data_IF_728588593370
#
_entry.id   IF_728588593370
#
_cell.length_a   1.000
_cell.length_b   1.000
_cell.length_c   1.000
_cell.angle_alpha   90.00
_cell.angle_beta   90.00
_cell.angle_gamma   90.00
#
_symmetry.space_group_name_H-M   'P 1'
#
loop_
_entity.id
_entity.type
_entity.pdbx_description
1 polymer ?
#
# COMPACT_ATOMS: atom_id res chain seq x y z
N UNK A 1 10.17 -21.57 -15.94
CA UNK A 1 10.55 -20.69 -17.47
C UNK A 1 10.98 -18.98 -16.86
N UNK A 2 10.77 -18.01 -16.25
CA UNK A 2 10.67 -17.06 -16.52
C UNK A 2 12.25 -16.88 -15.83
N UNK A 3 12.79 -17.93 -14.96
CA UNK A 3 13.60 -17.28 -13.89
C UNK A 3 14.74 -18.07 -14.00
N UNK A 4 15.29 -18.40 -15.17
CA UNK A 4 16.21 -19.04 -15.70
C UNK A 4 16.72 -20.76 -15.10
N UNK A 5 15.27 -21.54 -14.38
CA UNK A 5 15.50 -22.14 -13.29
C UNK A 5 15.49 -22.33 -12.02
N UNK A 6 15.60 -20.80 -11.47
CA UNK A 6 15.35 -20.92 -9.98
C UNK A 6 13.68 -20.55 -9.70
N UNK A 7 13.67 -20.95 -8.38
CA UNK A 7 12.73 -20.76 -7.70
C UNK A 7 12.56 -19.67 -6.46
N UNK A 8 11.42 -19.08 -6.84
CA UNK A 8 11.24 -17.46 -5.46
C UNK A 8 10.69 -17.95 -4.51
N UNK A 9 11.16 -17.70 -3.16
CA UNK A 9 10.46 -18.06 -1.73
C UNK A 9 10.64 -16.93 -1.08
N UNK A 10 9.44 -16.30 -0.92
CA UNK A 10 8.95 -15.18 -0.06
C UNK A 10 8.69 -15.58 1.19
N UNK A 11 9.36 -15.25 1.98
CA UNK A 11 9.45 -15.38 3.43
C UNK A 11 8.81 -14.21 3.83
N UNK A 12 6.90 -13.93 4.96
CA UNK A 12 6.82 -12.76 5.54
C UNK A 12 6.78 -12.82 6.71
N UNK A 13 7.45 -11.67 7.15
CA UNK A 13 7.33 -11.70 8.77
C UNK A 13 6.61 -10.53 9.65
N UNK A 14 5.87 -10.35 10.46
CA UNK A 14 5.13 -9.00 10.53
C UNK A 14 5.86 -9.21 12.21
N UNK A 15 6.12 -7.50 12.68
CA UNK A 15 7.03 -7.64 13.58
C UNK A 15 6.96 -6.30 14.24
N UNK A 16 6.68 -5.97 15.77
CA UNK A 16 7.33 -4.89 16.36
C UNK A 16 8.84 -3.66 15.24
N UNK A 17 7.59 -2.98 15.76
CA UNK A 17 8.87 -1.49 14.59
C UNK A 17 9.81 -1.49 15.09
N UNK A 18 10.14 -2.13 16.58
CA UNK A 18 11.62 -2.11 16.93
C UNK A 18 12.27 -3.48 17.42
N UNK A 19 11.86 -4.70 16.53
CA UNK A 19 12.59 -5.70 16.29
C UNK A 19 13.69 -5.84 15.70
N UNK A 20 14.96 -6.23 16.79
CA UNK A 20 16.17 -6.59 16.20
C UNK A 20 16.42 -6.72 14.36
N UNK A 21 15.27 -7.48 13.83
CA UNK A 21 15.19 -7.74 12.09
C UNK A 21 15.35 -6.52 11.20
N UNK A 22 14.67 -5.61 11.90
CA UNK A 22 15.01 -4.02 10.93
C UNK A 22 16.25 -3.67 10.93
N UNK A 23 16.81 -3.84 11.66
CA UNK A 23 18.50 -3.82 11.94
C UNK A 23 19.23 -4.43 11.21
N UNK A 24 18.83 -5.39 11.30
CA UNK A 24 19.82 -6.97 9.99
C UNK A 24 20.46 -6.73 8.91
N UNK A 25 20.81 -7.18 8.15
CA UNK A 25 21.49 -7.24 6.95
C UNK A 25 20.77 -8.08 5.91
N UNK A 26 20.45 -7.71 5.14
CA UNK A 26 20.14 -9.58 4.39
C UNK A 26 20.45 -10.60 4.65
N UNK A 27 22.05 -10.69 4.86
CA UNK A 27 22.90 -11.69 5.05
C UNK A 27 22.68 -12.25 6.56
N UNK A 28 22.54 -11.21 7.36
CA UNK A 28 22.24 -11.66 9.17
C UNK A 28 20.49 -12.46 9.08
N UNK A 29 19.89 -11.47 7.95
CA UNK A 29 18.46 -12.60 7.94
C UNK A 29 18.17 -13.43 7.44
N UNK A 30 19.29 -13.62 6.23
CA UNK A 30 19.63 -15.25 5.33
C UNK A 30 19.88 -16.41 6.88
N UNK A 31 20.64 -16.03 7.56
CA UNK A 31 21.32 -16.68 8.26
C UNK A 31 20.72 -17.41 9.39
N UNK A 32 19.52 -16.41 10.14
CA UNK A 32 18.44 -16.97 11.06
C UNK A 32 17.80 -17.32 10.20
N UNK A 33 16.89 -17.26 8.75
CA UNK A 33 16.07 -17.74 8.68
C UNK A 33 16.28 -19.43 7.37
N UNK A 34 17.88 -19.64 7.10
CA UNK A 34 17.92 -20.40 6.21
C UNK A 34 17.81 -21.44 7.23
N UNK A 35 18.01 -21.94 8.52
CA UNK A 35 17.89 -23.20 9.38
C UNK A 35 16.68 -23.95 9.41
N UNK A 36 15.80 -23.09 9.47
CA UNK A 36 14.25 -23.18 9.26
C UNK A 36 13.83 -24.07 8.04
N UNK A 37 14.53 -23.48 6.72
CA UNK A 37 13.87 -24.21 5.97
C UNK A 37 14.28 -26.10 5.23
N UNK A 38 15.44 -26.15 6.15
CA UNK A 38 15.46 -27.52 6.39
C UNK A 38 14.28 -28.58 7.17
N UNK A 39 13.25 -27.91 8.34
CA UNK A 39 12.48 -28.43 8.32
C UNK A 39 11.47 -28.59 7.10
N UNK A 40 11.34 -27.58 6.36
CA UNK A 40 10.09 -27.74 5.62
C UNK A 40 10.98 -28.55 4.31
N UNK A 41 11.82 -28.91 4.05
CA UNK A 41 12.64 -30.38 2.70
C UNK A 41 14.13 -30.22 3.28
N UNK A 42 13.97 -31.48 3.96
CA UNK A 42 15.44 -32.07 4.66
C UNK A 42 16.32 -32.05 3.38
N UNK A 43 16.18 -32.16 2.30
CA UNK A 43 17.28 -32.02 1.48
C UNK A 43 18.36 -30.53 1.02
N UNK A 44 17.56 -29.62 1.31
CA UNK A 44 17.83 -28.30 1.45
C UNK A 44 19.00 -28.27 1.40
N UNK A 45 20.16 -27.03 1.10
CA UNK A 45 21.51 -27.15 1.26
C UNK A 45 21.14 -26.00 1.25
N UNK A 46 22.30 -24.93 2.04
CA UNK A 46 22.52 -23.39 1.68
C UNK A 46 23.11 -22.86 0.73
N UNK A 47 23.64 -23.59 0.13
CA UNK A 47 24.38 -23.12 -1.12
C UNK A 47 23.33 -23.62 -2.42
N UNK A 48 22.27 -23.97 -2.16
CA UNK A 48 20.96 -23.20 -3.23
C UNK A 48 20.36 -22.27 -3.41
N UNK A 49 20.86 -21.25 -2.42
CA UNK A 49 20.77 -19.97 -2.42
C UNK A 49 21.07 -18.96 -3.69
N UNK A 50 20.64 -18.81 -4.63
CA UNK A 50 21.70 -18.06 -5.66
C UNK A 50 21.47 -16.26 -5.48
N UNK A 51 20.42 -15.81 -4.69
CA UNK A 51 20.52 -14.21 -4.09
C UNK A 51 19.47 -14.05 -2.99
N UNK A 52 19.96 -12.98 -2.34
CA UNK A 52 18.93 -12.53 -1.47
C UNK A 52 18.58 -11.39 -1.30
N UNK A 53 17.00 -10.95 -1.29
CA UNK A 53 16.25 -9.25 -1.27
C UNK A 53 15.54 -9.53 0.18
N UNK A 54 15.82 -8.26 0.77
CA UNK A 54 14.95 -8.08 2.02
C UNK A 54 14.78 -6.69 1.47
N UNK A 55 13.24 -6.64 2.22
CA UNK A 55 12.42 -4.91 2.02
C UNK A 55 12.07 -4.85 3.67
N UNK A 56 11.97 -4.05 3.67
CA UNK A 56 11.12 -3.86 5.12
C UNK A 56 10.85 -2.51 5.45
N UNK A 57 9.75 -2.73 6.20
CA UNK A 57 8.44 -1.19 5.88
C UNK A 57 7.90 -1.30 7.48
N UNK A 58 8.52 -0.65 8.51
CA UNK A 58 8.07 -0.48 9.93
C UNK A 58 6.90 -0.30 9.91
N UNK A 59 6.33 0.83 8.86
CA UNK A 59 4.90 1.09 8.52
C UNK A 59 4.09 0.28 7.78
N UNK A 60 3.80 -1.06 7.99
CA UNK A 60 3.64 -2.06 6.80
C UNK A 60 1.62 -1.26 6.48
N UNK A 61 1.22 -1.54 7.50
CA UNK A 61 -0.06 -1.52 7.77
C UNK A 61 -0.39 -0.92 8.57
N UNK A 62 -1.48 0.44 8.96
CA UNK A 62 -2.07 0.81 9.98
C UNK A 62 -3.11 -0.14 11.14
N UNK A 63 -2.30 -0.57 12.14
CA UNK A 63 -3.65 -1.06 13.27
C UNK A 63 -4.61 0.06 13.85
N UNK A 64 -5.45 0.01 12.99
CA UNK A 64 -7.03 0.48 13.05
C UNK A 64 -6.99 0.83 15.25
N UNK A 65 -6.90 1.57 15.69
CA UNK A 65 -7.80 1.93 17.11
C UNK A 65 -9.40 1.34 17.26
N UNK A 66 -9.21 0.92 19.04
CA UNK A 66 -10.64 0.78 18.77
C UNK A 66 -11.99 2.37 18.66
N UNK A 67 -12.74 2.34 18.00
CA UNK A 67 -13.44 3.49 17.50
C UNK A 67 -13.08 3.96 16.29
N UNK A 68 -12.35 3.35 15.30
CA UNK A 68 -11.23 3.82 14.40
C UNK A 68 -12.31 4.86 13.42
N UNK A 69 -13.60 4.19 13.31
CA UNK A 69 -14.49 4.42 12.48
C UNK A 69 -15.02 5.96 12.36
N UNK A 70 -15.16 6.38 13.77
CA UNK A 70 -15.73 7.68 13.92
C UNK A 70 -14.41 9.02 13.91
N UNK A 71 -13.40 8.62 13.47
CA UNK A 71 -11.53 9.16 13.14
C UNK A 71 -12.02 9.36 11.98
N UNK A 72 -12.39 8.61 10.85
CA UNK A 72 -12.07 8.70 10.06
C UNK A 72 -12.45 10.17 9.26
N UNK A 73 -11.97 11.02 8.45
CA UNK A 73 -12.00 12.45 7.75
C UNK A 73 -13.01 12.33 6.45
N UNK A 74 -13.89 13.27 6.96
CA UNK A 74 -14.39 13.27 5.48
C UNK A 74 -13.84 13.39 4.06
N UNK A 75 -14.14 12.77 3.23
CA UNK A 75 -13.49 13.15 1.61
C UNK A 75 -13.57 14.62 1.29
N UNK A 76 -14.42 15.36 1.72
CA UNK A 76 -14.95 17.10 1.45
C UNK A 76 -13.79 17.21 2.73
N UNK A 77 -13.13 18.31 2.49
CA UNK A 77 -12.29 18.89 3.38
C UNK A 77 -13.03 20.30 3.84
N UNK A 78 -12.98 20.96 4.82
CA UNK A 78 -13.31 22.63 5.06
C UNK A 78 -13.06 23.58 3.70
N UNK A 79 -11.56 23.20 3.30
CA UNK A 79 -11.27 24.22 1.98
C UNK A 79 -11.96 24.25 1.19
N UNK A 80 -12.37 24.72 0.55
CA UNK A 80 -13.47 24.45 -1.02
C UNK A 80 -12.26 24.37 -2.32
N UNK A 81 -12.68 23.21 -3.17
CA UNK A 81 -11.58 22.29 -3.81
C UNK A 81 -10.52 21.56 -3.24
N UNK A 82 -10.60 21.30 -2.18
CA UNK A 82 -9.50 20.27 -1.60
C UNK A 82 -10.17 19.42 -0.77
N UNK A 83 -9.93 17.74 -1.54
CA UNK A 83 -10.40 16.59 -1.12
C UNK A 83 -9.49 15.65 -0.38
N UNK A 84 -9.68 15.02 0.53
CA UNK A 84 -8.51 13.84 1.31
C UNK A 84 -9.27 12.62 1.16
N UNK A 85 -8.58 11.83 0.19
CA UNK A 85 -9.21 10.59 0.23
C UNK A 85 -7.75 9.69 0.21
N UNK A 86 -7.80 8.87 1.40
CA UNK A 86 -7.08 7.93 1.66
C UNK A 86 -6.43 6.64 2.35
N UNK A 87 -5.87 6.11 2.65
CA UNK A 87 -6.11 4.26 3.58
C UNK A 87 -6.98 4.54 4.35
N UNK A 88 -7.35 5.59 4.85
CA UNK A 88 -8.28 5.71 6.25
C UNK A 88 -9.78 5.70 5.62
N UNK A 89 -9.96 6.08 4.14
CA UNK A 89 -11.33 5.72 4.22
C UNK A 89 -11.43 4.10 3.57
N UNK A 90 -10.48 3.65 3.38
CA UNK A 90 -10.82 1.75 2.94
C UNK A 90 -11.40 1.13 4.36
N UNK A 91 -10.98 1.41 5.25
CA UNK A 91 -11.75 0.74 6.46
C UNK A 91 -13.39 0.37 5.96
N UNK A 92 -13.70 -1.02 6.60
CA UNK A 92 -13.34 -1.65 7.54
C UNK A 92 -12.33 -2.87 6.73
N UNK A 93 -12.25 -2.06 5.52
CA UNK A 93 -11.45 -3.50 4.16
C UNK A 93 -10.06 -3.26 4.43
N UNK A 94 -8.99 -4.22 3.65
CA UNK A 94 -7.73 -4.19 3.69
C UNK A 94 -7.09 -3.38 2.72
N UNK A 95 -5.60 -3.21 2.68
CA UNK A 95 -5.31 -2.45 1.42
C UNK A 95 -5.15 -3.12 -0.11
N UNK A 96 -5.77 -2.41 -0.40
CA UNK A 96 -6.35 -2.84 -2.19
C UNK A 96 -6.55 -2.56 -2.90
N UNK A 97 -5.80 -2.77 -4.07
CA UNK A 97 -5.56 -1.48 -5.50
C UNK A 97 -7.20 -1.65 -6.06
N UNK A 98 -7.71 -2.19 -5.59
CA UNK A 98 -9.15 -2.17 -6.18
C UNK A 98 -9.83 -0.78 -5.43
N UNK A 99 -10.15 -0.94 -4.47
CA UNK A 99 -10.39 0.06 -3.21
C UNK A 99 -9.59 1.70 -3.34
N UNK A 100 -8.55 1.64 -3.89
CA UNK A 100 -7.90 2.66 -4.17
C UNK A 100 -8.95 3.26 -5.75
N UNK A 101 -8.76 2.39 -6.19
CA UNK A 101 -9.20 2.64 -8.01
C UNK A 101 -11.12 3.53 -7.70
N UNK A 102 -11.47 2.53 -7.11
CA UNK A 102 -13.01 2.80 -6.73
C UNK A 102 -12.96 4.20 -5.90
N UNK A 103 -12.01 4.56 -4.81
CA UNK A 103 -11.96 5.92 -4.06
C UNK A 103 -11.65 7.11 -4.92
N UNK A 104 -10.86 6.58 -6.32
CA UNK A 104 -10.17 7.56 -7.14
C UNK A 104 -11.43 8.21 -8.14
N UNK A 105 -12.54 7.26 -8.57
CA UNK A 105 -13.94 7.68 -8.92
C UNK A 105 -14.55 8.15 -8.41
N UNK A 106 -14.51 7.73 -7.16
CA UNK A 106 -15.75 8.33 -6.60
C UNK A 106 -15.32 9.96 -6.01
N UNK A 107 -13.66 10.05 -5.50
CA UNK A 107 -13.76 11.79 -5.36
C UNK A 107 -13.66 12.52 -6.65
N UNK A 108 -13.52 11.86 -7.88
CA UNK A 108 -13.39 12.52 -9.27
C UNK A 108 -14.82 12.86 -9.34
N UNK A 109 -16.32 12.14 -9.58
CA UNK A 109 -17.00 12.56 -9.46
C UNK A 109 -17.66 13.45 -8.61
N UNK A 110 -17.38 13.47 -6.94
CA UNK A 110 -17.62 14.50 -6.46
C UNK A 110 -16.96 15.53 -6.72
N UNK A 111 -15.66 16.04 -7.34
CA UNK A 111 -14.77 17.31 -7.78
C UNK A 111 -15.80 17.80 -8.85
N UNK A 112 -16.04 16.91 -10.07
CA UNK A 112 -16.92 17.67 -11.49
C UNK A 112 -18.66 17.95 -10.67
N UNK A 113 -19.18 17.64 -9.51
CA UNK A 113 -20.28 17.66 -9.58
C UNK A 113 -20.25 19.26 -8.48
N UNK A 114 -19.26 19.20 -7.77
CA UNK A 114 -19.29 20.83 -7.09
C UNK A 114 -18.57 21.86 -7.89
N UNK A 115 -17.38 21.74 -8.66
CA UNK A 115 -17.07 22.65 -9.30
C UNK A 115 -18.30 23.45 -10.37
N UNK A 116 -19.37 22.45 -10.93
CA UNK A 116 -20.53 23.00 -11.67
C UNK A 116 -21.55 23.97 -10.46
N UNK A 117 -21.25 23.20 -9.36
CA UNK A 117 -22.28 24.31 -8.03
C UNK A 117 -21.34 25.70 -7.95
N UNK A 118 -20.06 25.38 -8.13
CA UNK A 118 -19.17 26.68 -8.33
C UNK A 118 -19.06 27.81 -8.88
N UNK A 119 -19.81 27.24 -9.79
CA UNK A 119 -19.64 27.71 -11.70
C UNK A 119 -18.36 27.57 -12.33
N UNK A 120 -17.22 26.93 -11.82
CA UNK A 120 -15.52 26.88 -12.07
C UNK A 120 -16.00 26.01 -13.56
N UNK A 121 -15.50 26.82 -14.84
CA UNK A 121 -14.92 26.10 -15.93
C UNK A 121 -14.64 24.73 -15.73
N UNK A 122 -15.43 23.10 -16.27
CA UNK A 122 -14.73 22.14 -16.46
C UNK A 122 -13.88 22.27 -17.45
N UNK A 123 -12.55 20.71 -17.18
CA UNK A 123 -11.86 20.80 -18.67
C UNK A 123 -12.23 20.36 -19.49
N UNK A 124 -12.67 20.91 -20.35
CA UNK A 124 -13.24 20.31 -21.73
C UNK A 124 -14.11 21.19 -21.90
N UNK A 125 -14.45 21.93 -21.15
CA UNK A 125 -15.55 23.42 -21.84
C UNK A 125 -14.61 24.61 -22.39
N UNK A 126 -14.49 24.40 -23.80
CA UNK A 126 -13.42 25.46 -24.64
C UNK A 126 -15.08 26.76 -24.41
N UNK A 127 -13.81 27.69 -23.72
CA UNK A 127 -14.45 28.82 -23.48
C UNK A 127 -14.85 29.85 -24.87
N UNK A 128 -16.85 29.46 -25.45
CA UNK A 128 -16.89 30.10 -26.72
C UNK A 128 -17.09 31.74 -26.08
N UNK A 129 -16.27 32.35 -26.08
CA UNK A 129 -16.49 33.94 -25.52
C UNK A 129 -15.08 34.68 -26.24
N UNK A 130 -15.32 34.76 -27.51
CA UNK A 130 -15.19 35.81 -28.62
C UNK A 130 -15.75 35.61 -29.37
N UNK A 131 -16.88 36.96 -29.66
CA UNK A 131 -17.41 37.52 -30.78
C UNK A 131 -17.19 38.86 -30.24
#
# INVERSE_FOLDING_TARGET
KHYAGDHLLYIGNYLDSDHPHFKMSAQELLAEFIPHLAHFNPQFQADWVTGTWVHKAAYAQPVPPVGYADMIPDVRTPLPGLYFASMSQVYPWDRGTNYAVEMGRKVAKMIYADQKKLGVPTAGQKSSIIS
#
